data_IF_711320675838
#
_entry.id   IF_711320675838
#
_cell.length_a   1.000
_cell.length_b   1.000
_cell.length_c   1.000
_cell.angle_alpha   90.00
_cell.angle_beta   90.00
_cell.angle_gamma   90.00
#
_symmetry.space_group_name_H-M   'P 1'
#
loop_
_entity.id
_entity.type
_entity.pdbx_description
1 polymer ?
#
# COMPACT_ATOMS: atom_id res chain seq x y z
N UNK A 1 16.34 -6.96 -22.46
CA UNK A 1 15.43 -6.70 -21.92
C UNK A 1 15.09 -7.75 -20.81
N UNK A 2 13.97 -7.03 -20.07
CA UNK A 2 14.00 -7.94 -18.57
C UNK A 2 12.90 -8.33 -18.89
N UNK A 3 12.59 -9.66 -18.99
CA UNK A 3 11.58 -10.41 -18.86
C UNK A 3 10.61 -9.82 -17.67
N UNK A 4 9.05 -9.96 -17.97
CA UNK A 4 8.56 -9.29 -16.93
C UNK A 4 8.21 -10.71 -15.82
N UNK A 5 8.36 -10.34 -14.49
CA UNK A 5 8.11 -10.94 -13.25
C UNK A 5 6.79 -11.83 -13.60
N UNK A 6 6.79 -13.53 -13.40
CA UNK A 6 5.41 -13.98 -13.33
C UNK A 6 5.66 -14.89 -12.20
N UNK A 7 4.14 -14.91 -11.68
CA UNK A 7 3.84 -15.88 -10.46
C UNK A 7 3.54 -17.26 -10.89
N UNK A 8 4.34 -18.13 -10.44
CA UNK A 8 3.77 -19.54 -10.78
C UNK A 8 3.42 -20.33 -9.47
N UNK A 9 3.57 -19.79 -8.62
CA UNK A 9 3.68 -20.22 -7.01
C UNK A 9 4.66 -20.17 -5.94
N UNK A 10 4.75 -21.14 -5.10
CA UNK A 10 5.74 -21.05 -4.15
C UNK A 10 6.05 -23.24 -4.24
N UNK A 11 6.79 -23.30 -3.11
CA UNK A 11 7.52 -23.94 -2.66
C UNK A 11 5.93 -24.91 -1.70
N UNK A 12 5.52 -23.46 -0.93
CA UNK A 12 4.73 -23.80 0.14
C UNK A 12 2.87 -23.51 -0.15
N UNK A 13 3.07 -23.12 -1.62
CA UNK A 13 1.41 -22.80 -1.67
C UNK A 13 1.30 -22.75 -3.36
N UNK A 14 0.01 -23.84 -3.66
CA UNK A 14 0.27 -23.76 -4.99
C UNK A 14 -1.11 -23.27 -5.50
N UNK A 15 -0.40 -22.04 -6.36
CA UNK A 15 -1.60 -21.30 -6.60
C UNK A 15 -2.94 -22.07 -7.61
N UNK A 16 -3.73 -21.50 -7.71
CA UNK A 16 -4.84 -22.16 -8.89
C UNK A 16 -4.30 -21.41 -10.02
N UNK A 17 -5.23 -22.06 -11.31
CA UNK A 17 -4.68 -21.78 -12.73
C UNK A 17 -5.41 -20.19 -12.68
N UNK A 18 -6.25 -19.70 -12.11
CA UNK A 18 -7.31 -18.74 -12.51
C UNK A 18 -6.64 -17.68 -11.48
N UNK A 19 -5.82 -18.04 -10.44
CA UNK A 19 -5.18 -16.98 -9.39
C UNK A 19 -3.82 -16.90 -10.34
N UNK A 20 -3.45 -17.47 -11.03
CA UNK A 20 -1.93 -17.56 -11.57
C UNK A 20 -1.92 -16.11 -12.49
N UNK A 21 -3.27 -16.22 -13.38
CA UNK A 21 -3.74 -15.52 -14.29
C UNK A 21 -3.64 -14.17 -13.82
N UNK A 22 -4.81 -13.89 -12.68
CA UNK A 22 -5.06 -12.74 -12.14
C UNK A 22 -3.91 -12.12 -11.58
N UNK A 23 -2.63 -13.10 -10.80
CA UNK A 23 -1.70 -12.07 -10.78
C UNK A 23 -0.55 -11.91 -11.59
N UNK A 24 -0.72 -12.14 -12.55
CA UNK A 24 0.07 -11.92 -13.59
C UNK A 24 -0.52 -10.72 -14.55
N UNK A 25 -2.15 -10.97 -14.58
CA UNK A 25 -2.85 -9.95 -15.64
C UNK A 25 -2.27 -8.39 -14.77
N UNK A 26 -2.39 -8.46 -12.82
CA UNK A 26 -1.78 -7.32 -12.30
C UNK A 26 -0.39 -6.67 -12.58
N UNK A 27 0.52 -7.84 -12.92
CA UNK A 27 1.80 -7.58 -12.79
C UNK A 27 1.68 -6.53 -14.43
N UNK A 28 1.31 -7.25 -15.40
CA UNK A 28 1.29 -7.00 -17.02
C UNK A 28 0.89 -5.44 -16.89
N UNK A 29 -0.69 -5.14 -16.81
CA UNK A 29 -1.25 -4.27 -16.67
C UNK A 29 -1.62 -3.17 -15.76
N UNK A 30 -0.24 -3.58 -14.62
CA UNK A 30 -0.25 -2.84 -13.42
C UNK A 30 -1.42 -2.36 -13.11
N UNK A 31 -2.28 -2.83 -12.56
CA UNK A 31 -3.43 -2.65 -12.06
C UNK A 31 -3.90 -3.46 -10.99
N UNK A 32 -3.86 -2.77 -9.47
CA UNK A 32 -4.43 -3.40 -8.09
C UNK A 32 -5.04 -5.10 -8.72
N UNK A 33 -4.61 -5.79 -7.48
CA UNK A 33 -5.46 -7.21 -7.37
C UNK A 33 -6.43 -7.10 -6.40
N UNK A 34 -7.65 -7.27 -7.00
CA UNK A 34 -8.95 -7.50 -5.98
C UNK A 34 -9.08 -8.38 -5.81
N UNK A 35 -8.88 -9.54 -4.14
CA UNK A 35 -9.41 -10.23 -3.81
C UNK A 35 -10.21 -10.38 -2.75
N UNK A 36 -11.91 -10.75 -3.39
CA UNK A 36 -12.80 -11.22 -2.53
C UNK A 36 -13.22 -12.69 -1.81
N UNK A 37 -13.44 -12.63 -0.40
CA UNK A 37 -13.47 -14.20 0.02
C UNK A 37 -13.95 -13.62 1.55
N UNK A 38 -14.25 -15.17 2.32
CA UNK A 38 -14.90 -15.27 3.81
C UNK A 38 -13.30 -15.19 4.31
N UNK A 39 -13.80 -14.52 5.62
CA UNK A 39 -12.33 -14.97 6.92
C UNK A 39 -12.55 -16.40 6.82
N UNK A 40 -10.50 -16.13 6.75
CA UNK A 40 -9.97 -17.34 6.86
C UNK A 40 -9.44 -17.90 5.46
N UNK A 41 -9.88 -17.72 4.72
CA UNK A 41 -9.74 -17.99 3.24
C UNK A 41 -8.16 -17.65 2.58
N UNK A 42 -7.66 -17.49 3.80
CA UNK A 42 -5.82 -17.59 3.36
C UNK A 42 -5.39 -16.25 2.75
N UNK A 43 -6.25 -15.30 2.19
CA UNK A 43 -6.30 -13.62 1.50
C UNK A 43 -4.50 -13.02 1.97
N UNK A 44 -4.22 -13.29 3.03
CA UNK A 44 -3.29 -12.66 3.68
C UNK A 44 -2.52 -13.90 3.29
N UNK A 45 -2.12 -14.85 3.40
CA UNK A 45 -1.22 -16.07 2.83
C UNK A 45 -0.94 -16.27 1.67
N UNK A 46 -1.49 -15.39 0.45
CA UNK A 46 -1.60 -15.10 -0.89
C UNK A 46 -0.82 -14.29 -0.77
N UNK A 47 -0.80 -13.03 -0.26
CA UNK A 47 0.07 -12.23 -0.78
C UNK A 47 1.53 -12.58 -0.02
N UNK A 48 1.46 -13.10 0.72
CA UNK A 48 2.79 -13.56 1.54
C UNK A 48 3.64 -14.37 0.56
N UNK A 49 2.81 -15.23 -0.13
CA UNK A 49 3.38 -16.69 -1.19
C UNK A 49 3.96 -15.64 -2.45
N UNK A 50 2.78 -14.54 -2.91
CA UNK A 50 2.93 -13.80 -4.01
C UNK A 50 4.34 -13.06 -3.67
N UNK A 51 4.69 -12.26 -2.95
CA UNK A 51 6.12 -11.89 -2.42
C UNK A 51 6.89 -12.31 -2.15
N UNK A 52 7.37 -13.80 -1.77
CA UNK A 52 8.16 -14.31 -1.74
C UNK A 52 8.35 -15.76 -3.23
N UNK A 53 7.29 -15.67 -3.83
CA UNK A 53 7.40 -16.17 -5.00
C UNK A 53 8.54 -15.10 -6.37
N UNK A 54 7.93 -14.05 -5.82
CA UNK A 54 8.71 -12.66 -6.57
C UNK A 54 9.51 -12.29 -6.48
N UNK A 55 10.21 -12.58 -5.04
CA UNK A 55 11.35 -12.11 -4.50
C UNK A 55 11.25 -10.76 -4.21
N UNK A 56 9.67 -10.08 -3.66
CA UNK A 56 10.16 -8.82 -2.72
C UNK A 56 9.63 -8.54 -1.52
N UNK A 57 9.86 -7.54 -1.08
CA UNK A 57 9.08 -7.49 0.05
C UNK A 57 7.89 -6.94 0.27
N UNK A 58 7.14 -7.70 1.26
CA UNK A 58 5.80 -7.23 1.43
C UNK A 58 5.71 -6.20 2.22
N UNK A 59 4.65 -5.19 2.08
CA UNK A 59 4.29 -3.88 3.27
C UNK A 59 3.09 -4.67 3.34
N UNK A 60 2.15 -4.65 4.38
CA UNK A 60 1.11 -4.54 5.09
C UNK A 60 0.63 -3.22 5.38
N UNK A 61 -1.03 -3.31 5.24
CA UNK A 61 -1.71 -1.87 5.99
C UNK A 61 -3.04 -2.54 5.63
N UNK A 62 -3.17 -2.96 7.51
CA UNK A 62 -4.68 -2.83 7.80
C UNK A 62 -5.46 -2.50 8.38
N UNK A 63 -6.42 -2.56 6.98
CA UNK A 63 -8.11 -1.22 7.65
C UNK A 63 -8.88 -1.41 8.52
N UNK A 64 -8.77 -0.61 9.09
CA UNK A 64 -9.72 -0.04 10.60
C UNK A 64 -10.59 0.68 10.04
N UNK A 65 -12.04 0.28 11.12
CA UNK A 65 -13.06 1.26 10.88
C UNK A 65 -12.89 2.84 10.74
N UNK A 66 -12.00 2.97 11.71
CA UNK A 66 -11.21 4.66 12.17
C UNK A 66 -10.13 4.98 10.76
N UNK A 67 -9.92 3.57 10.03
CA UNK A 67 -8.71 4.28 9.04
C UNK A 67 -9.43 5.05 8.00
N UNK A 68 -8.32 6.32 7.88
CA UNK A 68 -8.19 7.09 6.92
C UNK A 68 -7.55 6.87 5.85
N UNK A 69 -7.94 7.31 4.25
CA UNK A 69 -7.09 6.95 2.79
C UNK A 69 -5.65 8.10 3.82
N UNK A 70 -5.85 8.91 3.77
CA UNK A 70 -4.65 9.93 4.19
C UNK A 70 -3.70 9.13 4.93
N UNK A 71 -3.95 8.09 6.49
CA UNK A 71 -2.56 8.02 6.44
C UNK A 71 -1.96 6.73 5.92
N UNK A 72 -2.20 6.45 4.72
CA UNK A 72 -1.57 5.43 4.09
C UNK A 72 -0.52 6.61 3.29
N UNK A 73 -0.58 7.97 2.69
CA UNK A 73 0.11 8.87 2.46
C UNK A 73 0.89 9.44 3.20
N UNK A 74 0.65 9.69 4.15
CA UNK A 74 1.38 10.70 5.70
C UNK A 74 0.37 11.44 6.60
N UNK A 75 0.94 11.53 7.77
CA UNK A 75 0.00 12.58 8.58
C UNK A 75 1.20 13.26 9.27
N UNK A 76 0.75 14.89 9.12
CA UNK A 76 1.15 16.23 9.84
C UNK A 76 0.97 16.24 11.71
N UNK A 77 2.08 15.60 12.15
CA UNK A 77 1.91 15.68 13.38
C UNK A 77 2.14 17.33 13.85
N UNK A 78 1.24 18.39 13.78
CA UNK A 78 0.89 19.70 14.19
C UNK A 78 1.40 19.34 15.91
N UNK A 79 0.76 18.43 16.71
CA UNK A 79 0.47 18.58 18.02
C UNK A 79 2.00 18.82 18.71
N UNK A 80 2.57 17.86 18.19
CA UNK A 80 4.29 17.68 18.60
C UNK A 80 5.13 19.16 17.95
N UNK A 81 4.59 19.45 16.95
CA UNK A 81 5.13 20.81 16.31
C UNK A 81 5.08 21.66 17.44
N UNK A 82 3.97 21.98 17.70
CA UNK A 82 3.41 23.06 18.87
C UNK A 82 4.10 23.01 20.00
N UNK A 83 4.62 21.59 20.58
CA UNK A 83 4.94 21.24 21.37
C UNK A 83 6.13 21.39 21.70
N UNK A 84 7.01 21.47 20.63
CA UNK A 84 8.58 21.43 20.69
C UNK A 84 8.68 23.05 20.21
N UNK A 85 7.92 23.67 19.44
CA UNK A 85 7.92 24.95 19.20
C UNK A 85 8.16 25.61 20.94
N UNK A 86 6.94 25.67 22.16
CA UNK A 86 6.66 25.94 23.60
C UNK A 86 7.86 25.69 23.88
N UNK A 87 8.70 24.48 23.81
CA UNK A 87 9.79 24.31 24.31
C UNK A 87 11.47 24.70 24.25
N UNK A 88 11.43 25.54 22.86
CA UNK A 88 12.64 26.32 22.46
C UNK A 88 13.22 25.02 21.34
N UNK A 89 12.55 23.42 21.04
CA UNK A 89 13.06 22.95 20.42
C UNK A 89 13.70 23.18 18.74
N UNK A 90 15.00 22.91 18.43
CA UNK A 90 15.40 23.02 17.35
C UNK A 90 14.89 22.66 15.83
N UNK A 91 13.80 21.34 16.50
CA UNK A 91 14.00 20.11 15.43
C UNK A 91 12.20 21.00 14.71
N UNK A 92 11.96 21.79 15.28
CA UNK A 92 11.05 23.19 14.84
C UNK A 92 11.01 23.47 13.84
N UNK A 93 12.58 24.04 13.39
CA UNK A 93 12.51 24.45 11.78
C UNK A 93 12.65 23.48 10.71
N UNK A 94 12.96 22.78 11.05
CA UNK A 94 12.64 21.66 10.09
C UNK A 94 10.69 20.70 9.84
N UNK A 95 10.32 20.95 9.05
CA UNK A 95 8.72 20.30 9.10
C UNK A 95 9.01 19.09 8.59
N UNK A 96 9.66 18.34 8.05
CA UNK A 96 10.09 16.83 8.17
C UNK A 96 10.20 16.45 9.06
N UNK A 97 10.69 17.28 10.14
CA UNK A 97 10.47 16.25 11.60
C UNK A 97 9.15 15.54 11.90
N UNK A 98 7.88 16.40 11.38
CA UNK A 98 6.96 16.03 11.81
C UNK A 98 5.97 15.43 10.40
N UNK A 99 6.66 15.23 9.90
CA UNK A 99 5.90 14.25 8.80
C UNK A 99 5.86 12.48 8.73
N UNK A 100 4.76 12.12 9.47
CA UNK A 100 4.64 10.70 9.31
C UNK A 100 4.67 10.26 8.19
N UNK A 101 5.37 8.92 7.72
CA UNK A 101 5.24 8.69 6.32
C UNK A 101 4.14 7.30 6.67
N UNK A 102 3.03 7.32 5.67
CA UNK A 102 1.86 6.03 5.53
C UNK A 102 2.71 4.85 5.00
N UNK A 103 1.96 3.90 4.59
CA UNK A 103 2.77 2.23 3.88
C UNK A 103 2.61 2.53 2.25
N UNK A 104 2.06 3.97 1.72
CA UNK A 104 2.14 4.32 0.54
C UNK A 104 3.39 4.95 0.25
N UNK A 105 3.98 5.54 1.08
CA UNK A 105 4.90 6.63 0.75
C UNK A 105 6.26 5.34 0.73
N UNK A 106 6.42 4.81 2.11
CA UNK A 106 7.09 3.81 2.09
C UNK A 106 7.20 2.92 0.89
N UNK A 107 6.25 1.74 0.62
CA UNK A 107 6.09 1.72 -0.68
C UNK A 107 6.67 2.36 -2.09
N UNK A 108 5.89 3.43 -2.20
CA UNK A 108 6.89 4.08 -3.55
C UNK A 108 8.20 4.80 -3.37
N UNK A 109 8.49 5.11 -2.41
CA UNK A 109 9.96 5.35 -2.04
C UNK A 109 11.09 4.26 -1.78
N UNK A 110 10.73 3.23 -2.13
CA UNK A 110 11.37 1.71 -1.85
C UNK A 110 12.48 1.73 -3.00
N UNK A 111 13.57 1.24 -2.80
CA UNK A 111 14.73 0.99 -3.33
C UNK A 111 14.58 0.15 -4.55
N UNK A 112 13.48 -0.64 -4.21
CA UNK A 112 13.01 -1.88 -5.29
C UNK A 112 11.20 -2.13 -5.51
N UNK A 113 10.81 -3.06 -6.59
CA UNK A 113 9.24 -2.88 -6.65
C UNK A 113 8.97 -3.93 -5.34
N UNK A 114 7.66 -3.74 -4.49
CA UNK A 114 7.35 -4.14 -3.32
C UNK A 114 5.95 -4.22 -3.99
N UNK A 115 5.66 -5.52 -2.70
CA UNK A 115 4.16 -5.82 -3.22
C UNK A 115 3.46 -5.33 -1.56
N UNK A 116 2.65 -4.46 -2.00
CA UNK A 116 1.58 -3.52 -0.94
C UNK A 116 0.06 -4.12 -1.36
N UNK A 117 -0.09 -4.68 0.32
CA UNK A 117 -0.98 -5.58 0.79
C UNK A 117 -2.22 -4.70 1.62
N UNK A 118 -2.87 -4.28 0.99
CA UNK A 118 -4.04 -3.30 1.63
C UNK A 118 -5.01 -4.46 2.09
N UNK A 119 -5.22 -4.59 3.32
CA UNK A 119 -6.32 -5.53 3.98
C UNK A 119 -7.28 -5.19 4.75
N UNK A 120 -8.60 -6.08 4.52
CA UNK A 120 -9.74 -5.90 4.69
C UNK A 120 -10.20 -4.42 4.17
N UNK A 121 -10.25 -4.07 3.47
CA UNK A 121 -10.91 -2.44 2.69
C UNK A 121 -12.32 -2.08 3.34
N UNK A 122 -12.62 -3.18 3.07
CA UNK A 122 -14.58 -2.87 3.53
C UNK A 122 -14.52 -2.84 5.51
N UNK A 123 -13.49 -2.79 5.99
CA UNK A 123 -13.89 -2.43 7.60
C UNK A 123 -13.61 -0.47 7.29
N UNK A 124 -13.54 -0.03 6.35
CA UNK A 124 -13.46 1.60 6.56
C UNK A 124 -14.86 2.30 5.83
N UNK A 125 -14.42 3.65 5.85
CA UNK A 125 -16.15 4.41 4.99
C UNK A 125 -15.64 3.84 3.64
N UNK A 126 -17.07 4.13 3.42
CA UNK A 126 -17.43 3.90 2.01
C UNK A 126 -17.24 4.35 1.07
N UNK A 127 -16.34 5.48 1.39
CA UNK A 127 -15.59 6.51 0.55
C UNK A 127 -13.84 6.41 -0.07
N UNK A 128 -13.67 5.48 1.59
CA UNK A 128 -11.97 4.98 1.52
C UNK A 128 -12.18 4.67 0.06
N UNK A 129 -12.42 3.77 -0.66
CA UNK A 129 -11.68 2.71 -1.79
C UNK A 129 -11.35 4.10 -2.58
N UNK A 130 -12.45 4.87 -2.59
CA UNK A 130 -12.46 6.03 -3.74
C UNK A 130 -11.34 6.96 -3.45
N UNK A 131 -11.43 7.36 -2.37
CA UNK A 131 -10.32 8.72 -2.30
C UNK A 131 -8.58 8.05 -2.34
N UNK A 132 -8.37 6.37 -2.11
CA UNK A 132 -7.51 5.83 -2.56
C UNK A 132 -7.16 5.48 -3.71
N UNK A 133 -7.77 5.70 -4.77
CA UNK A 133 -7.67 5.04 -6.28
C UNK A 133 -7.01 6.00 -6.96
N UNK A 134 -7.05 7.38 -6.57
CA UNK A 134 -6.20 8.40 -7.71
C UNK A 134 -5.16 8.26 -7.13
N UNK A 135 -4.58 7.87 -5.58
CA UNK A 135 -2.87 7.84 -5.60
C UNK A 135 -2.77 6.62 -6.14
N UNK A 136 -3.15 5.18 -5.91
CA UNK A 136 -3.07 4.42 -6.70
C UNK A 136 -2.63 4.11 -7.88
N UNK A 137 -3.89 5.13 -8.92
CA UNK A 137 -3.58 5.29 -10.10
C UNK A 137 -2.80 5.90 -11.05
N UNK A 138 -1.99 6.62 -10.26
CA UNK A 138 -1.16 7.77 -10.68
C UNK A 138 0.31 7.73 -9.81
N UNK A 139 0.35 6.78 -8.97
CA UNK A 139 1.32 6.57 -8.59
C UNK A 139 2.16 7.63 -8.04
N UNK A 140 1.70 8.43 -7.54
CA UNK A 140 1.97 9.53 -7.10
C UNK A 140 1.14 10.46 -5.81
N UNK A 141 1.87 11.05 -5.04
CA UNK A 141 0.88 12.24 -4.29
C UNK A 141 1.55 13.32 -4.07
N UNK A 142 1.06 14.53 -3.68
CA UNK A 142 1.74 15.87 -3.23
C UNK A 142 1.31 16.32 -2.01
N UNK A 143 2.23 16.87 -0.92
CA UNK A 143 2.79 16.39 0.66
C UNK A 143 2.18 18.04 0.72
N UNK A 144 1.49 18.44 0.81
CA UNK A 144 1.22 20.21 0.97
C UNK A 144 2.48 20.80 1.78
N UNK A 145 2.49 20.29 3.14
CA UNK A 145 3.21 21.06 4.34
C UNK A 145 4.62 21.39 3.60
N UNK A 146 5.09 20.34 3.36
CA UNK A 146 6.29 20.40 2.77
C UNK A 146 6.96 21.01 0.88
N UNK A 147 5.50 21.24 0.06
CA UNK A 147 5.29 21.32 -1.27
C UNK A 147 6.35 20.04 -1.98
N UNK A 148 6.51 19.12 -1.90
CA UNK A 148 7.57 17.96 -2.34
C UNK A 148 6.02 17.83 -2.93
N UNK A 149 6.34 16.70 -4.33
CA UNK A 149 5.72 15.71 -4.46
C UNK A 149 6.56 13.94 -4.65
N UNK A 150 5.44 13.06 -4.13
CA UNK A 150 6.36 11.75 -4.48
C UNK A 150 5.85 11.03 -4.93
N UNK A 151 6.91 10.36 -5.86
CA UNK A 151 6.11 9.45 -6.95
C UNK A 151 7.14 8.32 -6.88
N UNK A 152 6.36 7.02 -7.42
CA UNK A 152 6.96 6.08 -7.28
C UNK A 152 7.90 5.39 -7.78
N UNK A 153 9.10 5.35 -7.16
CA UNK A 153 10.47 4.87 -7.94
C UNK A 153 10.42 3.42 -8.54
N UNK A 154 9.76 2.52 -7.84
CA UNK A 154 8.85 1.43 -8.52
C UNK A 154 7.73 1.00 -8.40
N UNK A 155 7.09 0.89 -9.38
CA UNK A 155 5.56 0.78 -9.10
C UNK A 155 5.05 -0.45 -8.47
N UNK A 156 4.54 -0.75 -7.30
CA UNK A 156 4.30 -1.72 -6.27
C UNK A 156 3.13 -2.65 -6.76
N UNK A 157 3.37 -3.97 -6.73
CA UNK A 157 2.23 -4.53 -6.80
C UNK A 157 1.04 -4.30 -5.59
N UNK A 158 -0.08 -3.91 -6.05
CA UNK A 158 -0.64 -3.32 -4.87
C UNK A 158 -2.07 -4.91 -4.95
N UNK A 159 -2.16 -5.41 -3.55
CA UNK A 159 -3.52 -6.39 -3.52
C UNK A 159 -3.66 -6.26 -2.44
N UNK A 160 -5.50 -6.08 -2.85
CA UNK A 160 -6.50 -5.63 -2.17
C UNK A 160 -7.44 -6.91 -1.55
N UNK A 161 -7.61 -6.80 -0.44
CA UNK A 161 -8.87 -7.72 -0.13
C UNK A 161 -9.45 -7.14 0.49
N UNK A 162 -10.90 -7.82 0.76
CA UNK A 162 -12.10 -7.52 1.15
C UNK A 162 -12.82 -9.17 1.35
N UNK A 163 -13.48 -9.08 2.72
CA UNK A 163 -14.17 -9.71 3.47
C UNK A 163 -15.88 -9.57 2.81
N UNK A 164 -16.54 -8.59 1.81
CA UNK A 164 -17.38 -8.29 1.39
C UNK A 164 -17.73 -8.98 0.13
N UNK A 165 -18.90 -10.08 0.71
CA UNK A 165 -19.38 -10.67 -0.76
C UNK A 165 -20.87 -10.03 -1.46
N UNK A 166 -21.22 -8.85 -1.07
CA UNK A 166 -22.04 -7.71 -1.36
C UNK A 166 -20.90 -6.82 -2.47
N UNK A 167 -21.55 -6.60 -3.89
CA UNK A 167 -20.64 -5.77 -4.60
C UNK A 167 -20.70 -4.17 -4.36
#
# INVERSE_FOLDING_TARGET
>A
MNTPARFEGSENYVATHDLKLAVNAALTLQRPLLIKGEPGTGKTMLAEEVAAALKMPLLQWHIKSTTKAQQGLYEYDAVSRLRDSQLGDERVKDIHNYIVRGVLWQAFTADEPVVLLIDEIDKADIEFPNDLLRELDRMEFYVYETREMVRAKHRPLVIITSNNEKE
#
